data_IF_451807878447
#
_entry.id   IF_451807878447
#
_cell.length_a   1.000
_cell.length_b   1.000
_cell.length_c   1.000
_cell.angle_alpha   90.00
_cell.angle_beta   90.00
_cell.angle_gamma   90.00
#
_symmetry.space_group_name_H-M   'P 1'
#
loop_
_entity.id
_entity.type
_entity.pdbx_description
1 polymer ?
#
# COMPACT_ATOMS: atom_id res chain seq x y z
N UNK A 1 16.81 -7.81 0.32
CA UNK A 1 15.23 -6.94 -0.07
C UNK A 1 15.79 -5.48 1.00
N UNK A 2 15.08 -4.58 0.59
CA UNK A 2 14.68 -3.31 1.48
C UNK A 2 13.49 -3.05 2.35
N UNK A 3 13.62 -2.00 3.13
CA UNK A 3 12.78 -2.03 4.27
C UNK A 3 12.03 -0.65 3.53
N UNK A 4 10.86 -0.84 3.49
CA UNK A 4 10.16 0.21 2.91
C UNK A 4 8.50 0.58 3.75
N UNK A 5 8.60 1.89 4.33
CA UNK A 5 7.68 2.11 4.70
C UNK A 5 7.46 3.50 4.57
N UNK A 6 6.31 4.44 4.50
CA UNK A 6 5.65 5.70 4.22
C UNK A 6 4.56 6.07 5.11
N UNK A 7 3.70 6.83 4.40
CA UNK A 7 2.69 7.52 4.27
C UNK A 7 1.42 7.72 2.93
N UNK A 8 0.13 7.75 3.67
CA UNK A 8 -0.49 7.90 1.75
C UNK A 8 -1.57 8.96 2.34
N UNK A 9 -2.01 9.87 2.05
CA UNK A 9 -2.79 11.33 1.86
C UNK A 9 -3.17 10.87 1.14
N UNK A 10 -4.99 11.46 0.82
CA UNK A 10 -5.79 11.64 0.09
C UNK A 10 -6.48 12.73 0.31
N UNK A 11 -6.61 13.81 -0.98
CA UNK A 11 -7.48 15.25 -0.33
C UNK A 11 -6.57 15.93 0.54
N UNK A 12 -5.17 15.92 0.94
CA UNK A 12 -4.53 15.91 2.02
C UNK A 12 -4.71 15.73 3.60
N UNK A 13 -5.63 14.55 3.50
CA UNK A 13 -6.36 13.75 4.87
C UNK A 13 -5.10 12.42 4.34
N UNK A 14 -4.90 11.85 5.38
CA UNK A 14 -4.58 10.65 5.67
C UNK A 14 -5.54 9.65 5.08
N UNK A 15 -5.22 8.44 4.69
CA UNK A 15 -6.16 7.84 4.16
C UNK A 15 -5.59 6.00 3.85
N UNK A 16 -6.42 5.22 4.58
CA UNK A 16 -6.53 3.92 4.28
C UNK A 16 -6.40 3.01 3.22
N UNK A 17 -5.56 2.70 2.68
CA UNK A 17 -5.37 2.43 1.41
C UNK A 17 -4.29 1.10 1.41
N UNK A 18 -4.94 -0.33 0.21
CA UNK A 18 -3.87 -1.10 -0.36
C UNK A 18 -2.75 -0.53 -1.08
N UNK A 19 -1.88 -1.01 -0.78
CA UNK A 19 -0.37 -0.56 -1.52
C UNK A 19 -0.23 -2.26 -2.03
N UNK A 20 0.19 -2.25 -3.41
CA UNK A 20 0.98 -3.35 -4.16
C UNK A 20 2.46 -2.68 -4.54
N UNK A 21 3.56 -3.72 -4.28
CA UNK A 21 4.83 -2.92 -4.97
C UNK A 21 4.87 -4.27 -5.82
N UNK A 22 4.78 -4.26 -7.09
CA UNK A 22 5.63 -5.38 -8.24
C UNK A 22 6.50 -4.79 -8.60
N UNK A 23 7.37 -6.01 -8.42
CA UNK A 23 8.78 -5.70 -8.95
C UNK A 23 8.98 -6.20 -10.80
N UNK A 24 9.92 -5.18 -11.33
CA UNK A 24 9.73 -5.24 -12.61
C UNK A 24 11.15 -5.50 -13.07
N UNK A 25 11.68 -6.11 -14.35
CA UNK A 25 13.12 -6.17 -14.97
C UNK A 25 13.01 -4.83 -15.82
N UNK A 26 14.13 -4.65 -16.20
CA UNK A 26 14.54 -3.75 -17.56
C UNK A 26 13.63 -3.62 -18.66
N UNK A 27 12.38 -5.07 -19.02
CA UNK A 27 11.55 -5.11 -19.70
C UNK A 27 10.26 -4.64 -19.68
N UNK A 28 10.37 -3.99 -18.14
CA UNK A 28 9.04 -3.82 -17.90
C UNK A 28 8.10 -4.75 -17.19
N UNK A 29 8.46 -6.22 -17.68
CA UNK A 29 7.43 -7.13 -17.20
C UNK A 29 8.05 -7.41 -15.62
N UNK A 30 6.73 -8.28 -15.23
CA UNK A 30 6.74 -8.67 -13.34
C UNK A 30 7.87 -9.42 -13.38
N UNK A 31 8.96 -9.45 -12.18
CA UNK A 31 10.00 -10.62 -12.03
C UNK A 31 9.63 -11.53 -10.55
N UNK A 32 8.69 -11.31 -10.19
CA UNK A 32 8.86 -12.09 -8.76
C UNK A 32 7.21 -11.36 -8.11
N UNK A 33 7.02 -12.28 -6.66
CA UNK A 33 6.27 -11.56 -5.70
C UNK A 33 5.98 -10.13 -5.68
N UNK A 34 5.00 -9.66 -5.37
CA UNK A 34 4.89 -8.35 -5.12
C UNK A 34 4.62 -8.60 -3.89
N UNK A 35 5.06 -7.31 -2.86
CA UNK A 35 5.11 -7.06 -1.88
C UNK A 35 3.53 -5.85 -1.83
N UNK A 36 3.02 -6.33 -0.35
CA UNK A 36 2.08 -5.41 0.16
C UNK A 36 1.58 -4.76 1.63
N UNK A 37 0.98 -3.89 1.42
CA UNK A 37 0.79 -3.49 2.67
C UNK A 37 -0.90 -2.47 3.21
N UNK A 38 -1.40 -2.51 3.95
CA UNK A 38 -2.35 -1.84 4.08
C UNK A 38 -1.79 -0.62 4.78
N UNK A 39 -2.59 0.85 4.68
CA UNK A 39 -2.23 1.80 5.40
C UNK A 39 -3.52 1.80 6.91
N UNK A 40 -2.48 2.47 7.28
CA UNK A 40 -3.59 2.69 9.23
C UNK A 40 -4.30 3.71 9.05
N UNK A 41 -5.29 4.21 10.03
CA UNK A 41 -5.98 5.23 9.59
C UNK A 41 -5.25 6.58 10.05
N UNK A 42 -3.63 6.50 10.36
CA UNK A 42 -3.07 7.32 10.78
C UNK A 42 -2.64 7.77 9.34
N UNK A 43 -2.84 6.70 8.19
CA UNK A 43 -2.16 6.92 6.90
C UNK A 43 -0.66 6.20 6.34
N UNK A 44 -0.38 5.08 7.49
CA UNK A 44 1.29 5.13 7.43
C UNK A 44 1.00 3.65 7.06
N UNK A 45 1.95 3.06 6.40
CA UNK A 45 2.31 1.73 5.69
C UNK A 45 3.76 0.70 5.97
N UNK A 46 3.61 0.11 6.20
CA UNK A 46 5.13 -1.04 6.00
C UNK A 46 5.00 -2.05 5.09
N UNK A 47 5.36 -2.33 4.00
CA UNK A 47 5.34 -3.25 2.92
C UNK A 47 5.87 -4.43 3.52
N UNK A 48 5.09 -5.67 3.70
CA UNK A 48 5.32 -6.69 3.44
C UNK A 48 5.67 -7.93 2.61
N UNK A 49 6.36 -8.26 2.52
CA UNK A 49 6.24 -9.40 0.96
C UNK A 49 5.73 -10.59 1.33
N UNK A 50 5.47 -11.09 2.87
CA UNK A 50 4.75 -12.18 3.50
C UNK A 50 4.99 -11.61 5.11
N UNK A 51 4.04 -12.73 5.33
CA UNK A 51 3.71 -12.76 7.06
C UNK A 51 5.08 -12.53 8.06
N UNK A 52 6.25 -13.37 6.93
CA UNK A 52 7.49 -13.51 7.76
C UNK A 52 8.52 -12.53 7.25
N UNK A 53 8.38 -11.64 6.26
CA UNK A 53 9.34 -10.85 5.64
C UNK A 53 8.98 -9.24 5.35
N UNK A 54 9.73 -8.18 6.12
CA UNK A 54 9.23 -7.15 5.51
C UNK A 54 9.92 -6.73 4.06
N UNK A 55 9.69 -5.37 3.38
CA UNK A 55 10.17 -4.76 2.79
C UNK A 55 9.89 -5.42 0.99
N UNK A 56 10.52 -4.88 0.18
CA UNK A 56 10.43 -5.12 -0.93
C UNK A 56 11.60 -5.49 -1.89
N UNK A 57 11.87 -6.22 -2.78
CA UNK A 57 12.95 -6.80 -3.60
C UNK A 57 13.34 -4.96 -4.53
N UNK A 58 14.86 -5.23 -4.55
CA UNK A 58 15.56 -3.91 -4.17
C UNK A 58 15.25 -3.65 -6.33
N UNK A 59 15.05 -2.24 -6.46
CA UNK A 59 15.03 -2.64 -8.07
C UNK A 59 13.68 -1.74 -8.77
N UNK A 60 13.47 -1.19 -9.75
CA UNK A 60 11.91 -0.71 -10.31
C UNK A 60 10.74 -1.62 -9.90
N UNK A 61 9.34 -1.33 -9.49
CA UNK A 61 8.32 -1.63 -8.77
C UNK A 61 7.52 -0.97 -9.61
N UNK A 62 6.64 -2.04 -10.00
CA UNK A 62 4.92 -0.98 -10.24
C UNK A 62 4.39 -0.77 -8.96
N UNK A 63 4.05 -0.14 -8.97
CA UNK A 63 3.35 0.35 -6.98
C UNK A 63 1.80 0.57 -7.81
N UNK A 64 0.77 0.29 -7.50
CA UNK A 64 -0.53 0.18 -7.33
C UNK A 64 -1.16 1.10 -5.63
N UNK A 65 -1.70 2.02 -5.65
CA UNK A 65 -2.87 2.10 -4.61
C UNK A 65 -3.76 2.44 -4.77
N UNK A 66 -4.73 1.66 -3.73
CA UNK A 66 -6.39 1.81 -3.50
C UNK A 66 -6.39 2.37 -2.56
N UNK A 67 -7.20 3.58 -2.46
CA UNK A 67 -7.65 4.46 -1.51
C UNK A 67 -8.92 3.47 -1.05
N UNK A 68 -8.82 3.33 0.32
CA UNK A 68 -9.80 2.36 0.22
C UNK A 68 -11.29 3.67 1.20
N UNK A 69 -12.45 3.48 0.87
CA UNK A 69 -13.57 4.15 1.60
C UNK A 69 -14.20 3.42 2.52
N UNK A 70 -13.79 4.14 3.76
CA UNK A 70 -14.87 3.63 4.82
C UNK A 70 -16.06 4.05 5.42
N UNK A 71 -16.92 2.83 5.74
CA UNK A 71 -17.92 3.47 6.66
C UNK A 71 -17.72 3.52 8.08
N UNK A 72 -18.01 4.53 8.24
CA UNK A 72 -18.45 4.92 10.04
C UNK A 72 -19.72 4.00 10.60
N UNK A 73 -19.57 2.58 10.75
CA UNK A 73 -20.04 1.84 11.80
C UNK A 73 -20.46 2.11 13.03
N UNK A 74 -21.44 2.89 13.35
CA UNK A 74 -21.61 3.10 14.75
C UNK A 74 -22.32 2.15 15.21
N UNK A 75 -22.46 0.62 14.62
CA UNK A 75 -22.87 -0.34 15.19
C UNK A 75 -21.84 -1.92 15.13
N UNK A 76 -21.87 -2.36 16.44
CA UNK A 76 -20.72 -3.87 16.69
C UNK A 76 -21.56 -5.11 15.87
N UNK A 77 -21.06 -5.21 15.05
CA UNK A 77 -21.75 -6.56 14.56
C UNK A 77 -21.27 -7.22 13.02
N UNK A 78 -20.30 -7.35 12.86
CA UNK A 78 -19.91 -8.69 11.91
C UNK A 78 -18.16 -8.59 11.53
N UNK A 79 -17.73 -9.72 12.48
CA UNK A 79 -16.14 -9.89 12.44
C UNK A 79 -15.88 -10.49 11.31
N UNK A 80 -15.01 -9.63 10.25
CA UNK A 80 -14.24 -9.97 8.97
C UNK A 80 -12.99 -10.21 9.10
N UNK A 81 -12.36 -11.23 9.36
CA UNK A 81 -11.20 -11.42 9.86
C UNK A 81 -9.96 -11.01 9.01
N UNK A 82 -9.87 -10.17 7.89
CA UNK A 82 -9.24 -10.29 7.12
C UNK A 82 -8.98 -8.62 6.24
N UNK A 83 -10.08 -7.96 6.72
CA UNK A 83 -10.10 -6.20 6.32
C UNK A 83 -10.41 -5.43 7.17
N UNK A 84 -10.22 -4.19 7.41
CA UNK A 84 -10.15 -2.99 8.24
C UNK A 84 -11.43 -2.89 8.45
N UNK A 85 -11.92 -2.57 9.34
CA UNK A 85 -13.39 -2.57 9.73
C UNK A 85 -14.24 -1.69 9.21
N UNK A 86 -15.30 -1.89 7.91
CA UNK A 86 -15.98 -0.75 7.32
C UNK A 86 -15.48 -0.49 6.36
N UNK A 87 -14.89 -1.02 5.52
CA UNK A 87 -14.47 -0.90 3.92
C UNK A 87 -15.49 -0.99 3.21
N UNK A 88 -16.07 -0.09 2.63
CA UNK A 88 -17.61 -0.32 2.00
C UNK A 88 -16.94 0.08 0.27
N UNK A 89 -15.78 0.16 -0.19
CA UNK A 89 -15.62 0.54 -1.71
C UNK A 89 -13.72 1.24 -1.77
N UNK A 90 -13.73 1.20 -2.81
CA UNK A 90 -12.38 1.99 -2.93
C UNK A 90 -12.76 3.80 -3.68
N UNK A 91 -12.29 4.66 -3.28
CA UNK A 91 -12.55 6.00 -3.69
C UNK A 91 -11.63 6.43 -4.79
N UNK A 92 -10.31 5.86 -4.93
CA UNK A 92 -9.39 6.17 -5.81
C UNK A 92 -8.47 4.71 -6.02
N UNK A 93 -8.03 4.92 -7.38
CA UNK A 93 -6.76 3.63 -7.67
C UNK A 93 -5.77 4.13 -8.65
N UNK A 94 -4.48 4.69 -8.38
CA UNK A 94 -3.37 4.78 -9.05
C UNK A 94 -2.24 4.20 -9.08
N UNK A 95 -1.92 3.64 -10.28
CA UNK A 95 -0.65 3.44 -10.69
C UNK A 95 0.56 4.16 -10.78
N UNK A 96 1.70 3.79 -10.39
CA UNK A 96 2.70 4.39 -11.08
C UNK A 96 3.99 3.38 -10.91
N UNK A 97 5.42 4.39 -11.28
CA UNK A 97 6.37 3.28 -10.87
C UNK A 97 7.47 3.97 -9.65
N UNK A 98 8.13 3.19 -8.59
CA UNK A 98 9.17 3.61 -7.76
C UNK A 98 10.30 2.55 -8.12
N UNK A 99 11.26 3.09 -7.58
CA UNK A 99 12.85 2.45 -7.33
C UNK A 99 13.16 2.66 -5.74
N UNK A 100 12.78 0.88 -5.60
CA UNK A 100 13.49 0.61 -4.51
C UNK A 100 14.72 0.27 -4.25
N UNK A 101 15.46 1.46 -3.27
CA UNK A 101 16.83 1.22 -3.34
C UNK A 101 17.29 0.45 -2.07
N UNK A 102 18.85 -0.33 -1.71
CA UNK A 102 19.54 -0.49 -0.75
C UNK A 102 18.73 0.39 1.03
N UNK A 103 18.65 -0.23 1.96
CA UNK A 103 18.20 0.29 3.23
C UNK A 103 17.32 0.38 3.07
N UNK A 104 16.90 1.65 3.91
CA UNK A 104 15.42 1.72 4.43
C UNK A 104 14.86 3.19 3.43
N UNK A 105 13.66 3.00 2.97
CA UNK A 105 12.78 3.59 1.78
C UNK A 105 11.75 3.96 2.06
N UNK A 106 11.52 5.47 2.96
CA UNK A 106 10.03 6.36 2.78
C UNK A 106 9.93 6.81 1.43
N UNK A 107 8.53 6.24 1.24
CA UNK A 107 7.62 7.03 0.44
C UNK A 107 6.44 7.91 0.55
N UNK A 108 6.43 8.92 0.37
CA UNK A 108 5.52 9.74 0.48
C UNK A 108 4.15 9.83 -0.73
N UNK A 109 2.88 9.29 -0.28
CA UNK A 109 1.47 9.27 -1.63
C UNK A 109 0.76 10.38 -1.01
N UNK A 110 1.21 11.64 -1.87
CA UNK A 110 -0.17 12.63 -1.75
C UNK A 110 -0.23 12.55 -3.03
N UNK A 111 -1.86 11.94 -2.68
CA UNK A 111 -3.11 11.46 -3.98
C UNK A 111 -4.05 12.61 -3.95
N UNK A 112 -4.92 12.44 -4.77
CA UNK A 112 -6.19 13.62 -5.29
C UNK A 112 -7.20 12.97 -6.30
N UNK A 113 -7.96 13.03 -6.93
CA UNK A 113 -8.97 13.44 -7.29
C UNK A 113 -7.95 13.20 -8.75
#
# INVERSE_FOLDING_TARGET
MAEVSGDITFCGQPAVAEILFEPLNTAGTSTGRASAATSDESGRFRLMLDESRSGAKIGQSRVAIRVQRLSRSNNAAAKSVNSPEGVIGTLKATKLVREVRAGDNQFHFRLTY
#
